data_IF_427721949057
#
_entry.id   IF_427721949057
#
_cell.length_a   1.000
_cell.length_b   1.000
_cell.length_c   1.000
_cell.angle_alpha   90.00
_cell.angle_beta   90.00
_cell.angle_gamma   90.00
#
_symmetry.space_group_name_H-M   'P 1'
#
loop_
_entity.id
_entity.type
_entity.pdbx_description
1 polymer ?
#
# COMPACT_ATOMS: atom_id res chain seq x y z
N UNK A 1 -2.16 20.06 52.33
CA UNK A 1 -1.77 18.78 51.55
C UNK A 1 -0.54 18.53 51.96
N UNK A 2 0.36 17.51 52.12
CA UNK A 2 1.66 17.85 52.37
C UNK A 2 2.48 17.71 50.47
N UNK A 3 3.99 18.04 51.00
CA UNK A 3 4.19 18.00 49.42
C UNK A 3 4.38 16.48 49.18
N UNK A 4 4.84 15.51 49.46
CA UNK A 4 4.85 14.23 49.36
C UNK A 4 3.21 14.26 48.16
N UNK A 5 2.09 14.75 48.64
CA UNK A 5 0.88 14.41 47.96
C UNK A 5 0.79 14.93 47.04
N UNK A 6 1.77 16.29 46.67
CA UNK A 6 1.44 16.92 45.96
C UNK A 6 2.51 16.17 44.39
N UNK A 7 3.71 16.03 44.81
CA UNK A 7 4.26 15.14 43.78
C UNK A 7 3.75 14.30 43.12
N UNK A 8 3.17 13.56 44.28
CA UNK A 8 2.20 12.23 43.74
C UNK A 8 1.15 12.31 42.87
N UNK A 9 0.42 14.05 43.23
CA UNK A 9 -0.64 14.19 42.25
C UNK A 9 0.05 14.72 40.84
N UNK A 10 1.03 15.54 40.94
CA UNK A 10 1.74 16.08 39.59
C UNK A 10 2.09 14.43 38.95
N UNK A 11 2.60 13.60 39.32
CA UNK A 11 3.28 12.13 38.79
C UNK A 11 2.18 12.09 38.09
N UNK A 12 1.05 11.24 38.90
CA UNK A 12 -0.64 10.68 38.24
C UNK A 12 -1.41 11.67 37.18
N UNK A 13 -0.95 12.97 37.24
CA UNK A 13 -1.49 13.76 36.42
C UNK A 13 -0.39 13.79 34.88
N UNK A 14 0.35 13.83 35.28
CA UNK A 14 1.53 13.68 33.90
C UNK A 14 1.77 12.12 32.88
N UNK A 15 1.47 11.26 34.15
CA UNK A 15 1.77 9.57 33.67
C UNK A 15 -0.05 9.59 32.76
N UNK A 16 -1.30 10.12 33.17
CA UNK A 16 -2.40 10.18 33.08
C UNK A 16 -1.87 11.31 31.12
N UNK A 17 -1.54 12.32 30.94
CA UNK A 17 -1.22 13.14 29.92
C UNK A 17 -1.12 12.82 28.98
N UNK A 18 0.52 11.93 29.43
CA UNK A 18 1.20 10.70 28.60
C UNK A 18 1.09 9.89 27.59
N UNK A 19 -0.18 9.01 29.12
CA UNK A 19 -1.04 7.86 28.28
C UNK A 19 -1.87 8.36 26.81
N UNK A 20 -2.72 9.33 27.59
CA UNK A 20 -3.69 10.05 27.00
C UNK A 20 -3.38 10.55 24.99
N UNK A 21 -1.83 11.37 25.22
CA UNK A 21 -1.44 11.36 24.20
C UNK A 21 -0.68 10.47 23.20
N UNK A 22 -0.40 9.26 23.75
CA UNK A 22 0.32 8.28 23.17
C UNK A 22 -1.12 7.63 22.60
N UNK A 23 -2.32 7.33 23.42
CA UNK A 23 -3.47 6.64 22.88
C UNK A 23 -3.95 7.68 21.30
N UNK A 24 -4.12 8.80 21.68
CA UNK A 24 -4.25 9.92 20.74
C UNK A 24 -3.21 9.52 19.34
N UNK A 25 -2.19 9.66 19.81
CA UNK A 25 -1.02 8.98 18.38
C UNK A 25 -1.67 8.03 17.70
N UNK A 26 -1.48 7.09 18.82
CA UNK A 26 -2.39 5.44 17.77
C UNK A 26 -3.25 5.58 17.02
N UNK A 27 -4.50 6.02 17.83
CA UNK A 27 -5.72 6.08 16.76
C UNK A 27 -5.77 6.72 15.87
N UNK A 28 -4.25 8.41 15.65
CA UNK A 28 -4.43 8.92 14.82
C UNK A 28 -3.55 8.21 13.31
N UNK A 29 -2.54 7.35 13.98
CA UNK A 29 -2.12 6.43 12.90
C UNK A 29 -2.79 5.47 12.44
N UNK A 30 -3.22 4.48 13.24
CA UNK A 30 -4.26 3.48 13.08
C UNK A 30 -5.22 3.95 11.94
N UNK A 31 -5.51 5.09 12.03
CA UNK A 31 -6.71 5.85 11.17
C UNK A 31 -6.26 6.00 9.83
N UNK A 32 -5.02 6.29 9.92
CA UNK A 32 -4.16 6.99 8.53
C UNK A 32 -3.19 6.36 8.03
N UNK A 33 -3.40 5.36 8.64
CA UNK A 33 -2.15 4.23 8.13
C UNK A 33 -1.01 4.76 8.60
N UNK A 34 -0.08 3.53 8.43
CA UNK A 34 1.56 3.70 8.64
C UNK A 34 2.62 3.51 7.33
N UNK A 35 2.57 4.62 6.81
CA UNK A 35 2.70 4.83 5.12
C UNK A 35 4.44 4.06 5.59
N UNK A 36 4.67 2.58 4.55
CA UNK A 36 5.88 2.20 4.34
C UNK A 36 5.79 2.05 3.23
N UNK A 37 7.02 2.71 2.56
CA UNK A 37 7.83 3.33 1.00
C UNK A 37 8.66 2.03 0.58
N UNK A 38 8.67 1.54 -0.40
CA UNK A 38 9.43 0.20 -0.80
C UNK A 38 9.82 1.41 -2.30
N UNK A 39 11.15 1.56 -2.42
CA UNK A 39 11.30 2.42 -3.53
C UNK A 39 12.84 1.54 -4.21
N UNK A 40 13.59 0.48 -3.98
CA UNK A 40 14.57 -0.30 -4.65
C UNK A 40 13.64 -1.06 -5.50
N UNK A 41 13.88 -0.91 -6.85
CA UNK A 41 14.10 -2.25 -7.85
C UNK A 41 13.91 -3.77 -7.34
N UNK A 42 12.62 -4.19 -7.96
CA UNK A 42 12.60 -5.25 -7.38
C UNK A 42 13.00 -6.64 -8.37
N UNK A 43 13.37 -8.23 -7.99
CA UNK A 43 13.44 -8.66 -9.14
C UNK A 43 12.16 -8.86 -9.60
N UNK A 44 12.35 -9.41 -10.78
CA UNK A 44 11.34 -9.78 -11.80
C UNK A 44 11.88 -10.81 -12.30
N UNK A 45 10.65 -11.95 -12.97
CA UNK A 45 10.88 -12.91 -13.92
C UNK A 45 11.36 -12.76 -15.04
N UNK A 46 11.85 -13.18 -15.65
CA UNK A 46 13.12 -13.03 -16.59
C UNK A 46 11.93 -13.60 -18.44
N UNK A 47 10.21 -14.08 -17.76
CA UNK A 47 9.78 -14.07 -18.86
C UNK A 47 8.88 -13.61 -19.21
N UNK A 48 8.48 -12.19 -18.53
CA UNK A 48 7.27 -11.39 -18.76
C UNK A 48 7.88 -10.58 -20.13
N UNK A 49 6.60 -10.06 -21.01
CA UNK A 49 6.52 -10.44 -22.25
C UNK A 49 5.40 -9.19 -22.69
N UNK A 50 4.75 -9.57 -23.90
CA UNK A 50 3.53 -8.36 -24.69
C UNK A 50 2.31 -8.71 -24.00
N UNK A 51 2.08 -9.79 -22.94
CA UNK A 51 0.70 -9.82 -22.47
C UNK A 51 1.00 -9.83 -20.67
N UNK A 52 1.55 -9.29 -20.14
CA UNK A 52 2.33 -8.87 -18.53
C UNK A 52 1.03 -7.98 -18.24
N UNK A 53 0.78 -8.78 -16.71
CA UNK A 53 -0.21 -7.84 -15.98
C UNK A 53 0.31 -7.66 -14.02
N UNK A 54 0.50 -6.64 -13.72
CA UNK A 54 1.32 -6.48 -12.35
C UNK A 54 -0.07 -6.39 -11.67
N UNK A 55 0.01 -7.67 -10.56
CA UNK A 55 -1.42 -7.04 -9.55
C UNK A 55 -0.73 -6.61 -8.01
N UNK A 56 -1.31 -5.19 -7.89
CA UNK A 56 -0.64 -4.92 -6.77
C UNK A 56 -1.20 -4.98 -5.36
N UNK A 57 -1.06 -5.61 -4.17
CA UNK A 57 -2.25 -5.94 -3.20
C UNK A 57 -1.40 -5.28 -2.05
N UNK A 58 -0.34 -3.96 -1.71
CA UNK A 58 0.20 -2.85 -1.08
C UNK A 58 -0.99 -2.71 -0.41
N UNK A 59 -0.98 -2.28 0.82
CA UNK A 59 -1.70 -1.71 2.03
C UNK A 59 -1.06 -1.05 3.07
N UNK A 60 -1.45 0.44 3.26
CA UNK A 60 -0.49 0.81 4.51
C UNK A 60 -1.26 1.82 4.98
N UNK A 61 -3.19 1.68 4.80
CA UNK A 61 -4.29 2.08 5.44
C UNK A 61 -4.92 0.29 5.79
N UNK A 62 -6.12 0.24 5.26
CA UNK A 62 -7.00 -1.12 6.37
C UNK A 62 -6.53 -1.62 5.12
N UNK A 63 -6.06 -2.81 5.42
CA UNK A 63 -5.98 -4.51 4.65
C UNK A 63 -6.90 -5.47 4.50
N UNK A 64 -7.64 -5.55 3.24
CA UNK A 64 -8.84 -6.35 3.01
C UNK A 64 -7.97 -7.92 2.73
N UNK A 65 -7.66 -8.37 3.50
CA UNK A 65 -6.60 -10.21 3.84
C UNK A 65 -7.30 -10.46 3.05
N UNK A 66 -8.77 -10.72 3.63
CA UNK A 66 -9.51 -12.21 2.70
C UNK A 66 -9.48 -12.24 1.62
N UNK A 67 -10.16 -10.39 1.09
CA UNK A 67 -10.47 -10.93 -0.18
C UNK A 67 -9.46 -10.33 -1.34
N UNK A 68 -7.58 -9.99 -0.65
CA UNK A 68 -6.68 -10.40 -1.43
C UNK A 68 -6.18 -11.42 -1.10
N UNK A 69 -6.45 -11.96 -0.53
CA UNK A 69 -6.07 -13.89 -0.84
C UNK A 69 -7.11 -14.41 -1.46
N UNK A 70 -7.86 -14.11 -1.18
CA UNK A 70 -9.36 -14.71 -2.29
C UNK A 70 -9.43 -14.39 -4.08
N UNK A 71 -9.20 -13.27 -3.90
CA UNK A 71 -8.50 -12.67 -5.38
C UNK A 71 -7.62 -13.41 -6.41
N UNK A 72 -6.31 -13.64 -5.50
CA UNK A 72 -4.87 -13.68 -6.00
C UNK A 72 -5.01 -15.60 -6.84
N UNK A 73 -5.51 -16.38 -6.70
CA UNK A 73 -5.87 -17.79 -7.36
C UNK A 73 -6.84 -17.38 -8.27
N UNK A 74 -7.85 -16.83 -8.81
CA UNK A 74 -8.93 -15.74 -9.54
C UNK A 74 -7.71 -15.24 -10.41
N UNK A 75 -7.02 -14.47 -10.15
CA UNK A 75 -6.26 -13.72 -11.26
C UNK A 75 -5.12 -14.83 -11.97
N UNK A 76 -4.14 -15.70 -11.42
CA UNK A 76 -3.78 -16.95 -11.50
C UNK A 76 -4.84 -17.85 -12.58
N UNK A 77 -5.74 -18.21 -12.45
CA UNK A 77 -6.67 -19.15 -13.14
C UNK A 77 -6.67 -18.38 -14.46
N UNK A 78 -7.31 -16.57 -14.45
CA UNK A 78 -7.68 -16.49 -15.69
C UNK A 78 -6.34 -15.70 -16.21
N UNK A 79 -5.44 -15.97 -16.04
CA UNK A 79 -4.22 -15.10 -16.38
C UNK A 79 -3.88 -16.54 -17.39
N UNK A 80 -3.69 -18.18 -16.73
CA UNK A 80 -3.42 -19.46 -16.93
C UNK A 80 -4.54 -19.67 -18.63
N UNK A 81 -5.67 -19.16 -18.49
CA UNK A 81 -6.94 -19.55 -19.53
C UNK A 81 -6.67 -18.85 -20.71
N UNK A 82 -5.97 -17.08 -20.54
CA UNK A 82 -6.00 -16.37 -21.40
C UNK A 82 -4.30 -16.30 -21.93
N UNK A 83 -3.54 -16.75 -21.60
CA UNK A 83 -1.82 -16.96 -21.85
C UNK A 83 -1.40 -15.86 -21.39
N UNK A 84 -1.63 -14.98 -20.37
CA UNK A 84 -1.19 -13.92 -20.09
C UNK A 84 -0.39 -14.19 -18.90
N UNK A 85 0.94 -13.25 -18.79
CA UNK A 85 1.79 -13.73 -18.02
C UNK A 85 1.26 -12.91 -16.53
N UNK A 86 1.56 -12.99 -15.34
CA UNK A 86 0.98 -12.26 -13.94
C UNK A 86 2.32 -12.40 -13.46
N UNK A 87 2.03 -11.11 -12.53
CA UNK A 87 3.51 -11.18 -11.61
C UNK A 87 2.61 -10.44 -10.58
N UNK A 88 2.53 -10.68 -9.35
CA UNK A 88 2.16 -10.19 -7.93
C UNK A 88 2.88 -10.00 -6.46
N UNK A 89 2.86 -8.38 -6.31
CA UNK A 89 3.37 -8.06 -5.21
C UNK A 89 3.03 -6.96 -4.33
N UNK A 90 3.12 -6.74 -3.76
CA UNK A 90 3.40 -5.83 -2.11
C UNK A 90 4.22 -4.92 -2.09
N UNK A 91 5.42 -4.97 -2.79
CA UNK A 91 6.24 -4.12 -3.07
C UNK A 91 6.30 -3.24 -4.08
N UNK A 92 6.75 -1.78 -3.36
CA UNK A 92 6.54 -0.88 -4.81
C UNK A 92 7.13 0.05 -5.18
N UNK A 93 8.85 -1.21 -5.01
CA UNK A 93 9.45 -0.96 -5.76
C UNK A 93 9.38 -0.88 -7.18
N UNK A 94 8.46 -1.73 -8.03
CA UNK A 94 7.99 -2.00 -9.38
C UNK A 94 8.00 -0.82 -9.80
N UNK A 95 6.80 -0.27 -8.98
CA UNK A 95 6.62 1.41 -9.76
C UNK A 95 7.97 2.50 -10.24
N UNK A 96 8.84 1.65 -11.09
CA UNK A 96 9.75 2.94 -11.78
C UNK A 96 9.94 2.74 -13.36
N UNK A 97 10.70 3.47 -13.94
CA UNK A 97 10.67 3.86 -15.11
C UNK A 97 10.86 2.60 -15.72
N UNK A 98 12.00 1.66 -15.80
CA UNK A 98 12.24 0.51 -16.52
C UNK A 98 11.61 -1.01 -15.96
N UNK A 99 10.88 -1.05 -14.82
CA UNK A 99 10.16 -2.41 -14.26
C UNK A 99 8.92 -2.28 -14.83
N UNK A 100 7.70 -0.79 -14.66
CA UNK A 100 6.79 -1.08 -14.75
C UNK A 100 6.16 -1.07 -16.50
N UNK A 101 7.32 -0.03 -17.18
CA UNK A 101 7.07 -0.81 -18.82
C UNK A 101 7.19 -2.08 -19.52
N UNK A 102 7.74 -3.00 -18.67
CA UNK A 102 6.95 -4.22 -18.50
C UNK A 102 6.03 -4.79 -18.84
N UNK A 103 5.09 -4.30 -18.18
CA UNK A 103 3.63 -4.64 -17.98
C UNK A 103 2.78 -3.78 -19.15
N UNK A 104 1.88 -4.36 -19.33
CA UNK A 104 0.39 -3.70 -20.19
C UNK A 104 -0.70 -3.45 -18.90
N UNK A 105 -1.10 -4.18 -18.05
CA UNK A 105 -1.98 -3.52 -17.36
C UNK A 105 -1.35 -3.94 -15.68
N UNK A 106 -2.16 -2.52 -15.11
CA UNK A 106 -1.94 -2.85 -13.60
C UNK A 106 -3.44 -2.94 -12.77
N UNK A 107 -3.14 -3.77 -12.17
CA UNK A 107 -4.41 -3.59 -10.96
C UNK A 107 -4.09 -3.73 -9.82
N UNK A 108 -4.84 -2.65 -9.27
CA UNK A 108 -4.58 -2.19 -7.45
C UNK A 108 -5.45 -3.40 -6.82
N UNK A 109 -5.35 -3.72 -6.60
CA UNK A 109 -6.37 -5.33 -5.76
C UNK A 109 -5.91 -4.72 -3.93
N UNK A 110 -7.58 -3.98 -3.96
CA UNK A 110 -7.58 -3.88 -2.66
C UNK A 110 -6.43 -2.93 -1.93
N UNK A 111 -5.87 -2.12 -2.46
CA UNK A 111 -4.76 -1.20 -2.66
C UNK A 111 -5.28 -0.13 -1.45
N UNK A 112 -4.54 0.19 -0.36
CA UNK A 112 -5.58 1.07 0.61
C UNK A 112 -3.98 2.02 1.12
N UNK A 113 -4.73 3.21 1.54
CA UNK A 113 -3.76 4.09 1.88
C UNK A 113 -2.48 4.77 1.35
N UNK A 114 -1.29 5.71 1.71
CA UNK A 114 -0.59 5.99 0.70
C UNK A 114 0.53 4.51 0.62
N UNK A 115 0.44 4.27 -0.66
CA UNK A 115 1.52 3.40 -0.52
C UNK A 115 2.20 3.43 -1.75
N UNK A 116 2.42 4.93 -2.98
CA UNK A 116 3.58 4.83 -3.08
C UNK A 116 4.15 6.27 -2.68
N UNK A 117 5.28 6.58 -2.88
CA UNK A 117 6.16 7.85 -3.05
C UNK A 117 5.09 8.92 -3.90
N UNK A 118 5.65 10.09 -4.30
CA UNK A 118 5.45 11.07 -4.99
C UNK A 118 6.07 10.94 -6.22
N UNK A 119 7.23 10.47 -6.15
CA UNK A 119 7.92 9.91 -7.43
C UNK A 119 7.14 8.71 -8.23
N UNK A 120 7.11 7.60 -7.54
CA UNK A 120 6.56 6.84 -8.26
C UNK A 120 4.86 7.03 -8.23
N UNK A 121 3.87 7.72 -7.99
CA UNK A 121 3.30 8.17 -8.26
C UNK A 121 3.41 8.82 -9.83
N UNK A 122 3.80 10.38 -10.21
CA UNK A 122 4.84 10.36 -10.85
C UNK A 122 4.60 9.75 -12.31
N UNK A 123 5.68 8.35 -11.74
CA UNK A 123 6.09 7.55 -12.91
C UNK A 123 4.67 7.03 -12.99
N UNK A 124 3.90 6.33 -12.33
CA UNK A 124 2.61 5.57 -12.87
C UNK A 124 1.66 6.56 -13.53
N UNK A 125 1.35 7.58 -13.16
CA UNK A 125 0.56 8.77 -13.98
C UNK A 125 1.07 8.82 -15.12
N UNK A 126 2.53 8.91 -15.53
CA UNK A 126 2.67 9.40 -16.78
C UNK A 126 2.87 7.45 -17.40
N UNK A 127 2.90 6.71 -16.92
CA UNK A 127 2.78 5.11 -17.24
C UNK A 127 1.31 4.86 -17.94
N UNK A 128 0.84 5.81 -17.62
CA UNK A 128 -0.95 5.21 -17.56
C UNK A 128 -0.95 6.84 -19.12
N UNK A 129 -0.66 7.73 -18.59
CA UNK A 129 -1.08 8.51 -19.90
C UNK A 129 -0.34 8.06 -21.37
N UNK A 130 0.87 7.24 -21.13
CA UNK A 130 1.21 6.82 -22.00
C UNK A 130 1.25 5.70 -22.50
N UNK A 131 -0.61 4.79 -22.24
CA UNK A 131 -1.29 4.28 -22.71
C UNK A 131 -1.36 3.43 -21.59
N UNK A 132 -1.09 2.88 -20.77
CA UNK A 132 -1.05 1.73 -19.49
C UNK A 132 -2.54 1.61 -19.63
N UNK A 133 -2.34 0.28 -19.15
CA UNK A 133 -3.92 0.14 -19.09
C UNK A 133 -3.96 0.20 -17.11
N UNK A 134 -5.19 0.04 -16.09
CA UNK A 134 -5.47 0.84 -15.17
C UNK A 134 -6.32 -0.01 -14.79
N UNK A 135 -6.38 -0.93 -13.29
CA UNK A 135 -7.79 -1.34 -12.61
C UNK A 135 -7.62 -1.46 -11.65
N UNK A 136 -8.67 -0.67 -10.89
CA UNK A 136 -9.04 -0.69 -9.61
C UNK A 136 -9.93 -1.64 -9.52
N UNK A 137 -9.59 -2.13 -7.76
CA UNK A 137 -10.93 -3.35 -7.10
C UNK A 137 -11.02 -2.80 -6.29
N UNK A 138 -11.79 -2.42 -5.78
CA UNK A 138 -12.18 -1.91 -4.16
C UNK A 138 -11.77 -0.56 -3.39
N UNK A 139 -10.90 -1.57 -2.86
CA UNK A 139 -10.08 -0.33 -2.06
C UNK A 139 -9.01 0.98 -2.61
N UNK A 140 -8.89 0.51 -3.83
CA UNK A 140 -7.95 1.10 -4.75
C UNK A 140 -7.89 2.65 -5.00
N UNK A 141 -9.09 3.02 -4.51
CA UNK A 141 -9.49 4.62 -4.29
C UNK A 141 -8.50 5.30 -3.05
N UNK A 142 -8.58 4.40 -2.19
CA UNK A 142 -8.23 5.45 -0.52
C UNK A 142 -6.78 5.84 -0.83
N UNK A 143 -5.88 5.65 -1.79
CA UNK A 143 -4.96 6.50 -2.18
C UNK A 143 -5.32 8.38 -2.75
N UNK A 144 -6.32 7.94 -2.97
CA UNK A 144 -6.84 9.47 -3.65
C UNK A 144 -7.08 10.55 -3.11
N UNK A 145 -7.38 10.23 -1.74
CA UNK A 145 -7.91 11.42 -0.82
C UNK A 145 -6.59 11.94 0.24
N UNK A 146 -5.16 11.53 -0.40
CA UNK A 146 -4.58 12.27 0.68
C UNK A 146 -3.37 13.01 0.04
#
# INVERSE_FOLDING_TARGET
MTKILKYLFYSFVGAFLSITLFIGVFIYKAKRGINFYHTDPIELPLNLGEKSILVFSKANGFRHSEAIEASLPIYEQMAHKNGWKIFMTEDAGVFNELQLVLFQVVIWNNTSGKVLTDNQRTIFKKWIEDGGGFIGVHAAGDDSHQ
#
